data_IF_214664771312
#
_entry.id   IF_214664771312
#
_cell.length_a   1.000
_cell.length_b   1.000
_cell.length_c   1.000
_cell.angle_alpha   90.00
_cell.angle_beta   90.00
_cell.angle_gamma   90.00
#
_symmetry.space_group_name_H-M   'P 1'
#
loop_
_entity.id
_entity.type
_entity.pdbx_description
1 polymer ?
#
# COMPACT_ATOMS: atom_id res chain seq x y z
N UNK A 1 -71.25 93.43 -49.81
CA UNK A 1 -70.84 91.73 -49.79
C UNK A 1 -69.14 91.82 -49.92
N UNK A 2 -68.30 91.71 -49.15
CA UNK A 2 -68.46 90.22 -48.43
C UNK A 2 -67.71 91.40 -46.97
N UNK A 3 -68.04 90.44 -45.86
CA UNK A 3 -67.31 90.67 -44.36
C UNK A 3 -66.99 89.31 -43.68
N UNK A 4 -66.16 89.09 -43.10
CA UNK A 4 -65.53 88.62 -41.85
C UNK A 4 -65.73 86.30 -42.39
N UNK A 5 -64.91 86.22 -42.64
CA UNK A 5 -64.55 84.62 -42.37
C UNK A 5 -63.09 84.29 -42.62
N UNK A 6 -62.25 84.85 -41.21
CA UNK A 6 -60.67 84.38 -41.05
C UNK A 6 -60.73 84.85 -39.58
N UNK A 7 -60.98 84.04 -38.83
CA UNK A 7 -60.62 83.95 -37.39
C UNK A 7 -60.54 82.71 -36.30
N UNK A 8 -61.02 81.51 -36.72
CA UNK A 8 -61.54 80.74 -36.01
C UNK A 8 -60.38 79.23 -36.19
N UNK A 9 -59.95 79.47 -37.06
CA UNK A 9 -58.67 78.16 -37.46
C UNK A 9 -57.45 77.78 -36.91
N UNK A 10 -57.03 79.23 -36.42
CA UNK A 10 -55.81 79.84 -35.57
C UNK A 10 -55.62 79.24 -34.05
N UNK A 11 -56.10 79.38 -33.46
CA UNK A 11 -56.63 78.82 -31.69
C UNK A 11 -56.76 77.36 -31.86
N UNK A 12 -57.50 76.22 -32.52
CA UNK A 12 -57.09 74.83 -32.82
C UNK A 12 -56.37 74.13 -33.85
N UNK A 13 -55.39 75.20 -34.55
CA UNK A 13 -54.25 74.35 -34.29
C UNK A 13 -52.88 74.81 -33.71
N UNK A 14 -53.15 75.63 -33.32
CA UNK A 14 -52.05 75.81 -31.80
C UNK A 14 -52.30 74.71 -30.36
N UNK A 15 -53.47 74.48 -29.94
CA UNK A 15 -53.67 73.36 -29.06
C UNK A 15 -53.59 72.27 -29.56
N UNK A 16 -53.80 71.56 -30.53
CA UNK A 16 -53.56 70.27 -30.77
C UNK A 16 -51.71 70.12 -30.63
N UNK A 17 -50.84 71.27 -31.77
CA UNK A 17 -49.52 71.18 -31.41
C UNK A 17 -48.72 71.40 -30.28
N UNK A 18 -49.62 71.64 -28.95
CA UNK A 18 -48.83 71.89 -27.50
C UNK A 18 -49.40 70.55 -27.15
N UNK A 19 -51.05 69.65 -27.38
CA UNK A 19 -50.84 68.54 -26.53
C UNK A 19 -50.10 67.62 -27.30
N UNK A 20 -50.06 67.95 -28.48
CA UNK A 20 -48.87 66.30 -29.30
C UNK A 20 -47.49 65.96 -28.87
N UNK A 21 -47.38 67.71 -28.59
CA UNK A 21 -45.48 68.09 -28.02
C UNK A 21 -45.46 67.44 -26.25
N UNK A 22 -46.62 67.66 -25.50
CA UNK A 22 -46.68 67.02 -24.29
C UNK A 22 -46.70 65.67 -24.22
N UNK A 23 -47.42 65.18 -25.17
CA UNK A 23 -47.79 63.48 -25.07
C UNK A 23 -46.47 62.50 -25.91
N UNK A 24 -45.88 63.86 -26.98
CA UNK A 24 -44.60 63.21 -27.37
C UNK A 24 -43.19 62.90 -26.47
N UNK A 25 -43.41 64.23 -25.36
CA UNK A 25 -42.07 64.14 -24.42
C UNK A 25 -42.70 63.05 -23.21
N UNK A 26 -43.62 63.07 -23.07
CA UNK A 26 -44.42 62.20 -22.18
C UNK A 26 -43.78 60.72 -22.28
N UNK A 27 -44.43 60.30 -23.38
CA UNK A 27 -44.27 59.09 -24.22
C UNK A 27 -42.68 59.00 -24.64
N UNK A 28 -41.74 60.05 -24.99
CA UNK A 28 -40.08 59.92 -24.72
C UNK A 28 -39.47 59.78 -23.22
N UNK A 29 -39.80 60.75 -22.47
CA UNK A 29 -39.47 60.37 -20.63
C UNK A 29 -39.87 58.88 -19.99
N UNK A 30 -40.89 58.18 -20.82
CA UNK A 30 -40.86 56.90 -20.23
C UNK A 30 -40.18 55.71 -21.15
N UNK A 31 -39.93 56.41 -22.48
CA UNK A 31 -39.32 55.65 -23.52
C UNK A 31 -37.95 55.34 -22.64
N UNK A 32 -37.42 56.65 -21.71
CA UNK A 32 -35.75 56.73 -21.42
C UNK A 32 -35.60 55.64 -20.03
N UNK A 33 -36.59 56.18 -19.27
CA UNK A 33 -36.78 55.55 -18.39
C UNK A 33 -36.73 53.99 -18.22
N UNK A 34 -37.62 53.35 -19.03
CA UNK A 34 -37.95 51.95 -19.67
C UNK A 34 -36.31 50.99 -19.49
N UNK A 35 -35.62 52.06 -20.73
CA UNK A 35 -34.46 51.99 -21.14
C UNK A 35 -33.37 51.85 -20.04
N UNK A 36 -33.35 53.16 -19.47
CA UNK A 36 -32.80 52.83 -17.78
C UNK A 36 -32.86 51.63 -17.28
N UNK A 37 -33.68 50.98 -16.72
CA UNK A 37 -33.93 50.07 -16.02
C UNK A 37 -33.62 48.95 -16.69
N UNK A 38 -34.06 48.53 -18.28
CA UNK A 38 -33.55 47.63 -18.68
C UNK A 38 -31.68 47.25 -18.80
N UNK A 39 -30.80 48.56 -19.07
CA UNK A 39 -29.86 48.97 -19.23
C UNK A 39 -29.60 48.49 -17.24
N UNK A 40 -29.71 48.55 -16.41
CA UNK A 40 -29.51 48.88 -15.20
C UNK A 40 -29.64 47.01 -14.74
N UNK A 41 -30.51 46.21 -15.63
CA UNK A 41 -30.89 44.67 -15.25
C UNK A 41 -29.78 44.32 -16.65
N UNK A 42 -29.47 44.77 -17.44
CA UNK A 42 -28.13 44.04 -17.98
C UNK A 42 -26.87 44.82 -17.62
N UNK A 43 -26.44 45.69 -16.82
CA UNK A 43 -25.14 45.56 -16.16
C UNK A 43 -25.50 44.93 -14.72
N UNK A 44 -26.65 44.53 -14.35
CA UNK A 44 -26.28 43.49 -12.83
C UNK A 44 -25.94 41.96 -13.51
N UNK A 45 -26.39 41.98 -14.59
CA UNK A 45 -26.42 40.94 -15.21
C UNK A 45 -24.45 40.57 -15.95
N UNK A 46 -24.27 41.37 -16.84
CA UNK A 46 -22.80 41.65 -17.03
C UNK A 46 -21.87 41.71 -15.83
N UNK A 47 -22.21 42.29 -14.55
CA UNK A 47 -21.15 42.06 -13.04
C UNK A 47 -21.43 40.66 -12.69
N UNK A 48 -22.60 40.31 -12.53
CA UNK A 48 -22.26 38.76 -12.32
C UNK A 48 -21.98 37.45 -13.50
N UNK A 49 -21.90 37.75 -14.42
CA UNK A 49 -21.23 37.20 -15.50
C UNK A 49 -19.49 37.50 -15.34
N UNK A 50 -19.00 38.71 -15.14
CA UNK A 50 -17.64 38.81 -14.91
C UNK A 50 -17.52 38.27 -13.87
N UNK A 51 -17.91 38.05 -12.56
CA UNK A 51 -18.03 37.59 -11.37
C UNK A 51 -17.28 36.17 -10.84
N UNK A 52 -18.85 35.38 -12.23
CA UNK A 52 -18.49 33.83 -12.05
C UNK A 52 -17.50 33.70 -13.41
N UNK A 53 -17.06 34.46 -14.69
CA UNK A 53 -15.82 34.20 -15.22
C UNK A 53 -14.39 34.34 -14.41
N UNK A 54 -14.32 35.02 -13.54
CA UNK A 54 -12.95 35.42 -12.88
C UNK A 54 -12.78 33.92 -12.16
N UNK A 55 -14.20 33.86 -11.20
CA UNK A 55 -14.42 32.13 -10.16
C UNK A 55 -13.40 31.37 -10.97
N UNK A 56 -14.30 30.87 -12.33
CA UNK A 56 -13.97 30.03 -13.17
C UNK A 56 -12.88 29.95 -13.73
N UNK A 57 -11.86 31.26 -14.07
CA UNK A 57 -10.51 31.20 -14.15
C UNK A 57 -9.49 31.13 -13.18
N UNK A 58 -10.38 31.35 -11.95
CA UNK A 58 -9.40 30.72 -10.75
C UNK A 58 -9.18 29.24 -10.69
N UNK A 59 -10.65 28.49 -10.64
CA UNK A 59 -10.67 27.08 -10.74
C UNK A 59 -10.27 26.24 -11.85
N UNK A 60 -9.77 26.66 -13.20
CA UNK A 60 -8.75 26.38 -13.98
C UNK A 60 -7.50 26.18 -14.04
N UNK A 61 -7.28 27.40 -13.57
CA UNK A 61 -5.98 27.24 -13.08
C UNK A 61 -5.21 26.47 -11.41
N UNK A 62 -6.33 26.09 -10.79
CA UNK A 62 -6.53 25.56 -9.84
C UNK A 62 -6.47 23.69 -10.12
N UNK A 63 -7.54 23.56 -11.06
CA UNK A 63 -7.19 22.49 -11.99
C UNK A 63 -6.05 21.87 -12.27
N UNK A 64 -5.85 22.78 -13.58
CA UNK A 64 -3.96 23.21 -13.96
C UNK A 64 -2.62 22.59 -12.94
N UNK A 65 -2.65 23.06 -11.75
CA UNK A 65 -1.97 22.44 -10.68
C UNK A 65 -2.33 21.44 -10.13
N UNK A 66 -3.80 20.67 -10.03
CA UNK A 66 -4.05 19.90 -9.41
C UNK A 66 -3.49 18.45 -10.55
N UNK A 67 -4.26 18.90 -11.78
CA UNK A 67 -3.38 17.78 -12.98
C UNK A 67 -1.88 17.82 -12.81
N UNK A 68 -0.95 18.60 -12.71
CA UNK A 68 0.53 18.65 -12.65
C UNK A 68 0.62 17.56 -11.80
N UNK A 69 0.17 18.05 -10.85
CA UNK A 69 0.65 17.26 -8.98
C UNK A 69 0.43 15.50 -9.76
N UNK A 70 -1.09 15.37 -9.67
CA UNK A 70 -1.40 14.38 -10.19
C UNK A 70 -0.46 13.86 -11.63
N UNK A 71 -0.10 14.28 -12.27
CA UNK A 71 1.08 13.98 -13.23
C UNK A 71 2.78 13.37 -12.59
N UNK A 72 3.01 14.13 -11.40
CA UNK A 72 4.27 14.21 -11.11
C UNK A 72 3.78 12.99 -9.85
N UNK A 73 2.97 12.61 -9.37
CA UNK A 73 2.50 11.31 -8.17
C UNK A 73 2.59 10.46 -9.28
N UNK A 74 2.02 10.02 -10.36
CA UNK A 74 1.29 8.86 -11.12
C UNK A 74 2.99 9.09 -11.96
N UNK A 75 3.84 9.61 -12.44
CA UNK A 75 5.34 9.29 -13.03
C UNK A 75 6.20 8.72 -11.51
N UNK A 76 6.44 9.21 -10.19
CA UNK A 76 6.67 9.04 -9.48
C UNK A 76 6.07 7.07 -8.90
N UNK A 77 4.91 7.21 -8.85
CA UNK A 77 4.29 5.87 -8.72
C UNK A 77 4.83 4.87 -9.76
N UNK A 78 4.67 4.93 -11.34
CA UNK A 78 5.06 4.12 -12.02
C UNK A 78 7.11 3.82 -11.52
N UNK A 79 7.23 4.72 -11.36
CA UNK A 79 9.53 4.90 -10.96
C UNK A 79 9.39 3.32 -9.83
N UNK A 80 8.34 3.67 -8.69
CA UNK A 80 8.60 3.00 -7.62
C UNK A 80 7.75 1.13 -8.12
N UNK A 81 6.96 1.25 -8.90
CA UNK A 81 6.32 0.02 -9.56
C UNK A 81 7.43 -0.32 -10.55
N UNK A 82 8.42 -0.35 -11.53
CA UNK A 82 9.50 -0.19 -12.32
C UNK A 82 10.42 -1.27 -10.90
N UNK A 83 10.86 -0.32 -9.88
CA UNK A 83 12.23 -0.66 -8.79
C UNK A 83 11.22 -2.03 -8.25
N UNK A 84 10.11 -2.43 -7.93
CA UNK A 84 9.83 -3.27 -7.47
C UNK A 84 9.67 -4.50 -8.00
N UNK A 85 8.69 -4.10 -9.91
CA UNK A 85 9.04 -5.47 -10.69
C UNK A 85 10.97 -5.45 -10.68
N UNK A 86 11.86 -5.13 -10.63
CA UNK A 86 13.37 -5.35 -10.99
C UNK A 86 13.72 -6.33 -9.68
N UNK A 87 13.02 -5.80 -8.43
CA UNK A 87 13.75 -6.44 -7.14
C UNK A 87 12.77 -8.19 -7.35
N UNK A 88 11.24 -7.95 -7.38
CA UNK A 88 11.16 -9.21 -7.62
C UNK A 88 11.53 -10.24 -8.28
N UNK A 89 11.94 -9.47 -9.98
CA UNK A 89 12.79 -10.13 -11.01
C UNK A 89 14.33 -10.57 -10.05
N UNK A 90 14.98 -9.75 -9.40
CA UNK A 90 15.88 -9.97 -8.69
C UNK A 90 16.39 -11.26 -7.99
N UNK A 91 15.16 -11.07 -6.88
CA UNK A 91 14.66 -11.99 -6.08
C UNK A 91 14.52 -13.76 -6.37
N UNK A 92 13.85 -14.03 -7.48
CA UNK A 92 13.25 -15.03 -8.42
C UNK A 92 14.49 -15.78 -9.06
N UNK A 93 15.50 -14.71 -9.69
CA UNK A 93 16.38 -15.50 -10.38
C UNK A 93 17.45 -15.50 -9.54
N UNK A 94 18.19 -14.37 -8.86
CA UNK A 94 19.22 -14.83 -7.80
C UNK A 94 18.97 -15.52 -6.56
N UNK A 95 17.96 -14.89 -5.75
CA UNK A 95 17.99 -15.13 -4.65
C UNK A 95 17.47 -16.46 -3.94
N UNK A 96 16.38 -17.05 -5.30
CA UNK A 96 15.77 -18.35 -4.99
C UNK A 96 16.68 -19.33 -6.00
N UNK A 97 17.38 -19.08 -6.34
CA UNK A 97 18.18 -20.03 -7.41
C UNK A 97 19.86 -20.20 -6.41
N UNK A 98 19.90 -19.24 -5.38
CA UNK A 98 21.09 -19.66 -4.62
C UNK A 98 20.19 -20.21 -3.16
N UNK A 99 19.76 -20.09 -2.92
CA UNK A 99 18.73 -20.84 -1.70
C UNK A 99 18.44 -22.03 -2.49
N UNK A 100 18.22 -22.54 -3.57
CA UNK A 100 18.19 -23.68 -3.85
C UNK A 100 18.95 -24.50 -4.21
N UNK A 101 20.55 -23.91 -4.53
CA UNK A 101 21.56 -24.62 -4.77
C UNK A 101 22.31 -24.75 -3.10
N UNK A 102 22.28 -24.02 -1.85
CA UNK A 102 22.36 -23.98 -0.47
C UNK A 102 21.56 -25.38 -0.37
N UNK A 103 20.47 -25.28 -0.58
CA UNK A 103 19.66 -26.57 0.21
C UNK A 103 20.21 -28.16 -0.30
N UNK A 104 20.31 -27.89 -1.95
CA UNK A 104 21.15 -28.89 -1.98
C UNK A 104 22.57 -29.46 -1.45
N UNK A 105 23.46 -28.74 -1.38
CA UNK A 105 24.61 -28.74 -0.54
C UNK A 105 24.27 -29.36 0.72
N UNK A 106 23.20 -28.74 1.53
CA UNK A 106 23.27 -28.81 2.64
C UNK A 106 22.54 -30.78 2.85
N UNK A 107 21.55 -31.28 1.90
CA UNK A 107 21.03 -32.38 1.86
C UNK A 107 21.92 -33.03 1.82
N UNK A 108 23.41 -32.83 0.39
CA UNK A 108 24.37 -33.99 0.02
C UNK A 108 25.30 -33.52 1.60
N UNK A 109 25.43 -32.85 2.07
CA UNK A 109 26.20 -32.75 3.59
C UNK A 109 25.48 -33.49 4.33
N UNK A 110 24.23 -33.76 4.74
CA UNK A 110 23.69 -34.47 5.93
C UNK A 110 23.62 -35.82 5.41
N UNK A 111 23.43 -36.38 4.37
CA UNK A 111 23.66 -37.67 3.82
C UNK A 111 25.05 -37.97 3.84
N UNK A 112 25.88 -37.24 3.71
CA UNK A 112 27.80 -37.48 3.83
C UNK A 112 27.56 -38.07 5.54
N UNK A 113 27.13 -37.15 6.32
CA UNK A 113 27.51 -37.30 7.24
C UNK A 113 26.86 -38.45 7.88
N UNK A 114 25.02 -38.93 7.49
CA UNK A 114 24.78 -39.76 7.38
C UNK A 114 25.35 -41.13 7.19
N UNK A 115 25.79 -41.36 6.06
CA UNK A 115 26.94 -42.19 5.61
C UNK A 115 28.06 -42.48 7.22
N UNK A 116 28.71 -41.51 7.13
CA UNK A 116 29.73 -41.77 8.13
C UNK A 116 29.46 -42.37 9.19
N UNK A 117 28.00 -41.42 9.82
CA UNK A 117 27.47 -42.00 11.29
C UNK A 117 27.50 -43.39 11.32
N UNK A 118 26.88 -44.31 10.10
CA UNK A 118 26.26 -45.47 10.00
C UNK A 118 27.67 -46.13 9.51
N UNK A 119 28.76 -45.99 8.94
CA UNK A 119 30.04 -46.79 8.43
C UNK A 119 31.22 -46.44 9.72
N UNK A 120 31.08 -45.32 10.96
CA UNK A 120 32.00 -45.81 12.24
C UNK A 120 31.34 -45.45 12.69
N UNK A 121 29.79 -45.66 13.38
CA UNK A 121 28.94 -46.31 14.49
C UNK A 121 27.99 -47.45 13.89
N UNK A 122 28.73 -48.61 13.36
CA UNK A 122 28.05 -49.47 13.09
C UNK A 122 26.89 -49.85 14.62
N UNK A 123 25.77 -49.38 13.56
CA UNK A 123 24.53 -49.50 14.86
C UNK A 123 24.81 -50.57 16.21
N UNK A 124 25.14 -49.46 17.23
CA UNK A 124 25.63 -50.19 18.07
C UNK A 124 24.33 -50.00 18.54
N UNK A 125 24.22 -51.56 18.33
CA UNK A 125 22.81 -52.68 18.86
C UNK A 125 23.07 -51.97 20.70
N UNK A 126 22.30 -50.93 21.07
CA UNK A 126 21.77 -50.81 22.30
C UNK A 126 20.58 -51.73 23.18
N UNK A 127 19.95 -52.72 22.54
CA UNK A 127 18.93 -53.29 22.85
C UNK A 127 18.69 -54.15 22.30
N UNK A 128 18.83 -55.12 21.02
CA UNK A 128 18.50 -56.32 20.56
C UNK A 128 19.36 -57.75 21.25
N UNK A 129 20.79 -57.16 21.91
CA UNK A 129 21.49 -58.49 22.36
C UNK A 129 21.84 -58.03 23.92
N UNK A 130 20.91 -56.86 24.35
CA UNK A 130 20.82 -57.06 26.05
C UNK A 130 20.26 -57.60 26.75
N UNK A 131 20.51 -59.02 27.46
CA UNK A 131 19.54 -59.53 28.34
C UNK A 131 18.68 -58.79 29.06
N UNK A 132 17.94 -58.82 29.08
CA UNK A 132 16.18 -58.73 29.82
C UNK A 132 16.70 -58.64 31.31
N UNK A 133 17.57 -57.07 31.93
CA UNK A 133 17.21 -57.32 33.20
C UNK A 133 16.49 -57.73 34.19
N UNK A 134 15.09 -58.34 33.49
CA UNK A 134 14.84 -59.14 34.96
C UNK A 134 15.11 -60.44 35.14
N UNK A 135 15.81 -61.06 34.30
CA UNK A 135 16.07 -62.41 34.77
C UNK A 135 17.75 -62.07 35.47
N UNK A 136 18.09 -60.71 35.92
CA UNK A 136 19.60 -60.78 36.55
C UNK A 136 19.01 -60.31 38.08
N UNK A 137 17.56 -60.26 38.30
CA UNK A 137 17.14 -59.82 39.87
C UNK A 137 17.64 -58.33 40.21
N UNK A 138 17.27 -57.81 41.30
CA UNK A 138 17.50 -56.06 42.12
C UNK A 138 18.36 -56.02 42.57
N UNK A 139 19.34 -56.67 42.10
CA UNK A 139 20.71 -56.02 42.37
C UNK A 139 21.58 -55.49 41.63
N UNK A 140 22.20 -54.48 41.71
CA UNK A 140 23.20 -53.21 40.71
C UNK A 140 24.29 -54.28 40.30
N UNK A 141 24.09 -54.73 38.90
CA UNK A 141 24.98 -55.56 38.02
C UNK A 141 26.38 -54.45 37.36
N UNK A 142 27.20 -54.41 37.70
CA UNK A 142 28.25 -53.39 36.57
C UNK A 142 29.08 -53.89 35.64
N UNK A 143 28.68 -53.75 34.70
CA UNK A 143 29.53 -54.13 33.29
C UNK A 143 30.37 -53.29 33.01
N UNK A 144 31.84 -53.20 33.73
CA UNK A 144 32.65 -53.10 33.24
C UNK A 144 33.83 -53.35 31.90
N UNK A 145 33.71 -52.85 30.54
CA UNK A 145 34.50 -53.28 29.93
C UNK A 145 35.79 -52.70 30.00
N UNK A 146 37.24 -53.22 30.03
CA UNK A 146 38.60 -52.80 29.79
C UNK A 146 38.70 -52.40 28.68
N UNK A 147 39.05 -51.59 28.03
CA UNK A 147 39.52 -51.32 26.84
C UNK A 147 40.97 -51.49 27.02
N UNK A 148 41.49 -51.87 25.70
CA UNK A 148 43.13 -52.13 25.45
C UNK A 148 43.65 -50.69 25.84
N UNK A 149 43.51 -49.62 26.28
CA UNK A 149 43.80 -48.17 26.66
C UNK A 149 44.14 -47.98 27.77
N UNK A 150 44.00 -48.98 29.07
CA UNK A 150 43.82 -48.92 29.99
C UNK A 150 42.56 -48.01 30.94
N UNK A 151 41.70 -47.56 29.91
CA UNK A 151 40.20 -47.10 30.78
C UNK A 151 39.29 -48.06 30.72
N UNK A 152 38.51 -47.77 31.77
CA UNK A 152 37.26 -48.16 32.00
C UNK A 152 35.87 -47.89 31.42
N UNK A 153 34.85 -48.42 30.61
CA UNK A 153 33.51 -48.07 30.28
C UNK A 153 32.60 -48.28 30.94
N UNK A 154 31.91 -47.80 32.08
CA UNK A 154 30.91 -48.16 32.50
C UNK A 154 29.76 -48.42 31.68
N UNK A 155 29.46 -49.39 31.12
CA UNK A 155 28.59 -49.87 29.78
C UNK A 155 27.11 -49.59 30.01
N UNK A 156 26.24 -50.37 31.36
CA UNK A 156 24.51 -50.14 32.09
C UNK A 156 25.09 -50.50 33.50
N UNK A 157 23.91 -50.14 33.88
CA UNK A 157 23.42 -50.00 35.39
C UNK A 157 22.06 -50.86 35.46
N UNK A 158 21.74 -51.96 35.90
CA UNK A 158 20.17 -52.20 36.04
C UNK A 158 19.84 -51.82 37.31
N UNK A 159 19.06 -50.63 37.72
CA UNK A 159 18.46 -50.22 38.76
C UNK A 159 17.02 -50.57 38.48
N UNK A 160 16.29 -51.41 39.56
CA UNK A 160 14.57 -51.81 39.41
C UNK A 160 14.31 -51.77 38.59
N UNK A 161 14.87 -53.42 38.08
CA UNK A 161 14.59 -54.11 36.58
C UNK A 161 14.35 -53.13 35.74
N UNK A 162 15.09 -52.03 35.39
CA UNK A 162 15.49 -51.09 34.46
C UNK A 162 17.27 -50.75 33.75
N UNK A 163 17.29 -51.15 32.64
CA UNK A 163 18.65 -50.69 31.97
C UNK A 163 18.74 -49.35 32.41
N UNK A 164 19.78 -48.56 33.18
CA UNK A 164 20.13 -47.40 32.69
C UNK A 164 21.59 -47.20 32.37
N UNK A 165 21.73 -46.91 30.83
CA UNK A 165 22.86 -46.64 29.70
C UNK A 165 23.49 -45.52 30.58
N UNK A 166 25.00 -45.35 31.03
CA UNK A 166 25.60 -44.49 31.39
C UNK A 166 26.60 -44.51 30.58
N UNK A 167 26.62 -43.28 29.68
CA UNK A 167 27.68 -43.37 28.88
C UNK A 167 28.93 -42.38 29.71
N UNK A 168 29.69 -43.06 30.15
CA UNK A 168 30.76 -42.29 31.46
C UNK A 168 31.79 -42.94 31.22
N UNK A 169 32.98 -42.67 30.62
CA UNK A 169 34.60 -42.69 30.39
C UNK A 169 34.88 -41.85 31.86
N UNK A 170 34.79 -43.32 32.26
CA UNK A 170 35.80 -42.85 34.16
C UNK A 170 37.18 -43.34 34.26
N UNK A 171 38.11 -42.29 33.80
CA UNK A 171 39.61 -42.02 34.40
C UNK A 171 39.89 -42.39 35.62
N UNK A 172 40.76 -43.56 35.96
CA UNK A 172 41.15 -44.41 37.82
C UNK A 172 42.34 -43.74 37.18
N UNK A 173 43.55 -43.21 38.08
CA UNK A 173 44.85 -43.29 38.15
C UNK A 173 45.22 -44.95 38.65
N UNK A 174 46.37 -45.62 38.11
CA UNK A 174 46.77 -46.35 38.17
C UNK A 174 46.71 -46.53 40.03
N UNK A 175 46.79 -47.96 40.85
CA UNK A 175 47.32 -47.97 41.98
C UNK A 175 48.51 -49.11 41.86
#
# INVERSE_FOLDING_TARGET
>A
MIKSAFSISALALGAGLLLALGAATASAQTADRKMEIEFRRLDQRISRLSDENERLMKDVRELQRQNEEMMKKNALLEKKANEAFDDVTRMRNTDMANLAAADKQIVTRVDGIQKLIAEETPTWNWGSLTRDCKDIGTHQQIQSVRSGDSKFTLRYLCFDGRAIHLGTELNQPPQ
#
